data_IF_470850876362
#
_entry.id   IF_470850876362
#
_cell.length_a   1.000
_cell.length_b   1.000
_cell.length_c   1.000
_cell.angle_alpha   90.00
_cell.angle_beta   90.00
_cell.angle_gamma   90.00
#
_symmetry.space_group_name_H-M   'P 1'
#
loop_
_entity.id
_entity.type
_entity.pdbx_description
1 polymer ?
#
# COMPACT_ATOMS: atom_id res chain seq x y z
N UNK A 1 -5.66 -16.46 13.60
CA UNK A 1 -5.32 -14.75 13.02
C UNK A 1 -4.24 -14.88 11.99
N UNK A 2 -4.81 -14.06 10.73
CA UNK A 2 -3.88 -14.48 9.01
C UNK A 2 -2.90 -13.53 9.51
N UNK A 3 -1.45 -13.48 9.88
CA UNK A 3 -0.22 -12.82 9.85
C UNK A 3 -0.57 -11.61 8.95
N UNK A 4 -0.57 -12.68 7.16
CA UNK A 4 -0.69 -12.43 6.17
C UNK A 4 -1.52 -10.43 5.83
N UNK A 5 -2.64 -10.81 6.03
CA UNK A 5 -4.09 -10.05 6.13
C UNK A 5 -3.36 -8.52 7.27
N UNK A 6 -2.91 -8.88 8.43
CA UNK A 6 -2.89 -7.75 9.70
C UNK A 6 -1.43 -7.12 8.87
N UNK A 7 -0.45 -7.87 8.15
CA UNK A 7 1.08 -6.83 7.80
C UNK A 7 0.23 -6.18 6.42
N UNK A 8 -1.00 -5.93 5.68
CA UNK A 8 -1.39 -5.81 4.73
C UNK A 8 -2.43 -4.42 5.34
N UNK A 9 -3.23 -4.89 6.15
CA UNK A 9 -3.86 -3.44 7.13
C UNK A 9 -2.68 -2.88 7.94
N UNK A 10 -1.64 -3.05 8.62
CA UNK A 10 -0.55 -1.85 9.38
C UNK A 10 0.10 -1.12 8.31
N UNK A 11 0.68 -2.09 6.89
CA UNK A 11 1.27 -1.14 5.86
C UNK A 11 0.52 -0.09 4.78
N UNK A 12 -0.67 -0.28 4.56
CA UNK A 12 -1.52 0.54 3.89
C UNK A 12 -2.38 1.68 4.52
N UNK A 13 -2.35 1.59 6.20
CA UNK A 13 -3.23 2.17 6.85
C UNK A 13 -2.96 3.69 6.59
N UNK A 14 -1.42 3.96 7.10
CA UNK A 14 -0.51 4.88 7.21
C UNK A 14 -0.54 5.96 5.63
N UNK A 15 -0.26 5.36 4.77
CA UNK A 15 -0.77 5.93 3.81
C UNK A 15 -2.34 6.24 3.29
N UNK A 16 -3.14 5.49 3.69
CA UNK A 16 -4.50 5.71 3.69
C UNK A 16 -4.87 6.95 3.99
N UNK A 17 -4.73 7.00 5.20
CA UNK A 17 -5.26 7.84 6.05
C UNK A 17 -4.35 9.36 5.65
N UNK A 18 -2.83 9.04 5.35
CA UNK A 18 -2.68 10.78 4.83
C UNK A 18 -3.10 10.99 3.17
N UNK A 19 -3.45 9.88 2.24
CA UNK A 19 -4.57 10.48 1.36
C UNK A 19 -5.53 11.11 1.54
N UNK A 20 -6.38 10.55 2.50
CA UNK A 20 -7.85 10.69 2.86
C UNK A 20 -7.87 12.32 3.43
N UNK A 21 -7.18 12.48 4.36
CA UNK A 21 -7.06 13.68 5.19
C UNK A 21 -5.86 14.67 4.62
N UNK A 22 -4.34 14.36 3.69
CA UNK A 22 -3.83 15.14 3.67
C UNK A 22 -3.11 15.03 2.18
N UNK A 23 -4.15 14.39 1.00
CA UNK A 23 -3.93 14.54 0.01
C UNK A 23 -2.71 15.13 -0.88
N UNK A 24 -2.67 16.45 -0.78
CA UNK A 24 -1.78 16.84 -1.36
C UNK A 24 0.00 17.19 -0.87
N UNK A 25 -0.21 15.82 0.77
CA UNK A 25 1.49 15.58 0.81
C UNK A 25 2.13 14.67 -0.10
N UNK A 26 1.29 14.10 -0.85
CA UNK A 26 1.99 12.97 -2.09
C UNK A 26 2.32 13.75 -3.44
N UNK A 27 2.10 14.85 -3.51
CA UNK A 27 2.55 15.84 -4.57
C UNK A 27 4.36 16.52 -4.00
N UNK A 28 5.39 15.82 -4.63
CA UNK A 28 6.35 17.03 -4.74
C UNK A 28 6.07 18.51 -4.59
N UNK A 29 6.99 19.19 -3.97
CA UNK A 29 6.95 20.31 -3.86
C UNK A 29 7.35 20.60 -5.18
N UNK A 30 6.28 21.48 -5.94
CA UNK A 30 6.95 22.09 -7.42
C UNK A 30 8.19 23.30 -6.86
N UNK A 31 9.04 24.46 -7.22
CA UNK A 31 9.67 25.25 -7.04
C UNK A 31 8.37 26.60 -6.99
N UNK A 32 8.39 26.92 -6.14
CA UNK A 32 6.90 28.13 -6.00
C UNK A 32 6.66 28.69 -6.91
N UNK A 33 6.96 29.22 -8.41
CA UNK A 33 6.81 29.90 -9.27
C UNK A 33 5.86 29.18 -10.19
N UNK A 34 5.65 27.69 -9.91
CA UNK A 34 4.96 26.68 -10.64
C UNK A 34 3.92 25.79 -10.28
N UNK A 35 3.75 26.05 -8.83
CA UNK A 35 2.78 25.63 -8.57
C UNK A 35 1.13 26.03 -8.88
N UNK A 36 0.23 25.64 -9.51
CA UNK A 36 -0.44 26.26 -10.32
C UNK A 36 -2.00 25.69 -9.25
N UNK A 37 -2.31 26.61 -8.01
CA UNK A 37 -3.44 26.39 -7.21
C UNK A 37 -4.16 25.49 -7.60
N UNK A 38 -4.78 25.83 -8.76
CA UNK A 38 -5.77 25.12 -9.75
C UNK A 38 -6.19 23.80 -9.92
N UNK A 39 -4.37 23.60 -10.29
CA UNK A 39 -4.01 21.86 -10.52
C UNK A 39 -4.13 21.16 -9.14
N UNK A 40 -3.63 21.36 -8.06
CA UNK A 40 -4.18 21.40 -6.47
C UNK A 40 -5.07 20.83 -5.99
N UNK A 41 -5.88 21.95 -6.77
CA UNK A 41 -7.69 21.15 -6.30
C UNK A 41 -8.24 20.54 -7.12
N UNK A 42 -7.76 20.50 -8.24
CA UNK A 42 -8.56 19.44 -9.22
C UNK A 42 -8.22 18.37 -8.85
N UNK A 43 -6.84 17.79 -8.11
CA UNK A 43 -6.66 16.62 -8.22
C UNK A 43 -6.74 15.86 -6.72
N UNK A 44 -7.25 16.91 -5.57
CA UNK A 44 -7.37 16.74 -4.29
C UNK A 44 -8.88 15.37 -4.16
N UNK A 45 -9.79 15.58 -4.81
CA UNK A 45 -10.87 14.65 -4.66
C UNK A 45 -10.42 13.44 -5.03
N UNK A 46 -9.83 13.49 -5.88
CA UNK A 46 -9.08 12.52 -6.62
C UNK A 46 -8.25 11.15 -6.05
N UNK A 47 -7.16 11.94 -5.02
CA UNK A 47 -6.64 11.53 -4.43
C UNK A 47 -7.26 10.82 -2.79
N UNK A 48 -8.51 11.94 -2.37
CA UNK A 48 -9.38 11.18 -1.59
C UNK A 48 -9.89 10.15 -1.37
N UNK A 49 -10.63 9.94 -3.28
CA UNK A 49 -10.95 8.74 -3.24
C UNK A 49 -10.24 6.92 -3.20
N UNK A 50 -8.52 7.68 -3.97
CA UNK A 50 -7.66 6.52 -3.41
C UNK A 50 -7.60 6.25 -2.30
N UNK A 51 -7.26 7.05 -1.18
CA UNK A 51 -7.35 7.12 0.09
C UNK A 51 -8.41 6.84 0.88
N UNK A 52 -10.01 6.46 0.55
CA UNK A 52 -10.90 5.94 0.65
C UNK A 52 -10.97 4.40 0.34
N UNK A 53 -10.24 4.39 -0.57
CA UNK A 53 -10.24 3.13 -1.12
C UNK A 53 -9.68 2.15 -0.47
N UNK A 54 -8.04 2.67 -0.50
CA UNK A 54 -7.39 2.05 0.56
C UNK A 54 -7.42 1.85 1.53
N UNK A 55 -8.19 2.87 2.44
CA UNK A 55 -8.58 2.50 4.03
C UNK A 55 -9.57 1.42 3.89
N UNK A 56 -10.55 1.04 2.81
CA UNK A 56 -11.56 0.27 2.87
C UNK A 56 -10.85 -1.13 2.74
N UNK A 57 -9.85 -0.80 1.69
CA UNK A 57 -9.48 -2.83 1.37
C UNK A 57 -8.40 -2.74 3.04
N UNK A 58 -7.96 -1.90 3.33
CA UNK A 58 -7.01 -1.78 4.97
C UNK A 58 -7.98 -2.65 5.90
N UNK A 59 -9.62 -1.63 5.80
CA UNK A 59 -10.03 -2.37 6.79
C UNK A 59 -10.66 -3.89 6.72
N UNK A 60 -10.95 -3.98 5.55
CA UNK A 60 -10.88 -5.50 4.64
C UNK A 60 -10.22 -6.69 5.11
N UNK A 61 -9.19 -6.41 4.57
CA UNK A 61 -7.66 -7.06 5.42
C UNK A 61 -7.79 -7.62 6.99
N UNK A 62 -7.76 -6.11 8.28
CA UNK A 62 -8.02 -6.73 9.45
C UNK A 62 -8.85 -7.30 9.95
N UNK A 63 -10.14 -7.29 9.28
CA UNK A 63 -10.82 -7.81 9.58
C UNK A 63 -11.02 -9.73 9.26
N UNK A 64 -10.50 -9.78 7.99
CA UNK A 64 -9.50 -11.26 7.31
C UNK A 64 -8.90 -11.49 8.32
N UNK A 65 -7.97 -10.62 8.67
CA UNK A 65 -7.04 -11.05 9.74
C UNK A 65 -7.26 -11.83 11.23
N UNK A 66 -8.57 -11.65 11.69
CA UNK A 66 -9.22 -11.95 13.10
C UNK A 66 -10.50 -12.92 13.15
N UNK A 67 -11.12 -12.90 11.34
CA UNK A 67 -12.24 -13.76 11.48
C UNK A 67 -11.92 -15.34 10.36
N UNK A 68 -12.07 -16.33 10.50
CA UNK A 68 -12.13 -17.63 10.43
C UNK A 68 -11.84 -17.53 8.83
N UNK A 69 -11.07 -18.28 8.09
CA UNK A 69 -11.20 -18.94 6.67
C UNK A 69 -12.17 -20.35 6.22
N UNK A 70 -13.56 -19.91 6.52
CA UNK A 70 -14.82 -20.54 6.75
C UNK A 70 -15.73 -20.42 5.85
N UNK A 71 -15.40 -19.52 4.74
CA UNK A 71 -16.75 -18.73 3.77
C UNK A 71 -16.29 -19.38 2.92
N UNK A 72 -16.64 -19.84 1.89
CA UNK A 72 -17.02 -20.61 0.94
C UNK A 72 -17.15 -20.27 -0.71
N UNK A 73 -16.30 -20.27 -1.42
CA UNK A 73 -16.72 -19.62 -2.94
C UNK A 73 -17.29 -20.50 -3.87
N UNK A 74 -18.66 -20.92 -3.84
CA UNK A 74 -19.15 -21.69 -4.20
C UNK A 74 -19.31 -21.68 -6.29
N UNK A 75 -18.72 -20.61 -6.52
CA UNK A 75 -18.68 -20.74 -8.06
C UNK A 75 -17.58 -21.08 -8.61
N UNK A 76 -16.42 -21.42 -8.20
CA UNK A 76 -15.06 -21.90 -8.57
C UNK A 76 -15.19 -23.03 -8.22
N UNK A 77 -14.41 -24.04 -9.04
CA UNK A 77 -14.48 -25.23 -8.59
C UNK A 77 -13.32 -25.32 -7.48
N UNK A 78 -13.14 -26.24 -6.85
CA UNK A 78 -11.80 -26.05 -5.71
C UNK A 78 -12.64 -25.72 -4.16
N UNK A 79 -11.57 -25.71 -3.31
CA UNK A 79 -11.44 -25.34 -2.11
C UNK A 79 -10.88 -24.23 -1.59
N UNK A 80 -11.88 -23.14 -2.69
CA UNK A 80 -11.92 -21.85 -2.69
C UNK A 80 -12.43 -21.11 -1.27
N UNK A 81 -11.99 -20.22 -0.57
CA UNK A 81 -12.22 -19.38 0.66
C UNK A 81 -12.50 -18.04 -0.15
N UNK A 82 -13.45 -17.22 1.19
CA UNK A 82 -12.96 -15.57 0.47
C UNK A 82 -12.35 -14.83 0.52
N UNK A 83 -11.29 -15.58 1.70
CA UNK A 83 -9.87 -15.31 2.34
C UNK A 83 -8.55 -15.70 0.79
N UNK A 84 -9.29 -16.54 0.69
CA UNK A 84 -8.24 -17.15 -0.48
C UNK A 84 -8.38 -15.91 -1.81
N UNK A 85 -9.39 -15.76 -2.04
CA UNK A 85 -10.02 -14.92 -3.39
C UNK A 85 -9.44 -13.54 -2.80
N UNK A 86 -9.40 -12.97 -2.13
CA UNK A 86 -8.75 -11.63 -1.30
C UNK A 86 -7.09 -11.62 -1.69
N UNK A 87 -6.88 -12.59 -0.84
CA UNK A 87 -5.32 -12.75 -0.58
C UNK A 87 -4.95 -12.18 -2.05
N UNK A 88 -5.25 -13.23 -3.42
CA UNK A 88 -5.16 -13.01 -4.32
C UNK A 88 -5.05 -11.58 -5.10
N UNK A 89 -5.94 -11.01 -4.75
CA UNK A 89 -6.63 -9.39 -4.77
C UNK A 89 -5.39 -8.96 -4.10
N UNK A 90 -5.20 -8.47 -3.22
CA UNK A 90 -3.91 -7.95 -2.25
C UNK A 90 -2.65 -8.04 -3.06
N UNK A 91 -2.38 -9.47 -3.15
CA UNK A 91 -1.19 -9.80 -3.96
C UNK A 91 -0.72 -8.74 -5.04
N UNK A 92 -1.87 -8.88 -5.97
CA UNK A 92 -2.00 -8.16 -7.04
C UNK A 92 -1.53 -6.66 -6.80
N UNK A 93 -2.29 -6.41 -5.69
CA UNK A 93 -2.30 -5.18 -5.68
C UNK A 93 -0.76 -4.20 -5.36
N UNK A 94 -0.10 -5.40 -4.44
CA UNK A 94 1.11 -5.56 -4.30
C UNK A 94 2.63 -5.19 -5.58
N UNK A 95 1.72 -5.68 -6.54
CA UNK A 95 2.97 -6.29 -8.00
C UNK A 95 3.22 -4.39 -8.32
N UNK A 96 2.42 -3.79 -7.96
CA UNK A 96 1.83 -2.20 -8.74
C UNK A 96 3.15 -1.10 -7.38
N UNK A 97 3.18 -1.24 -6.52
CA UNK A 97 4.17 -0.65 -5.83
C UNK A 97 5.43 -1.36 -5.30
N UNK A 98 5.49 -2.30 -5.94
CA UNK A 98 6.54 -3.02 -5.60
C UNK A 98 7.53 -2.31 -7.14
N UNK A 99 7.01 -2.47 -8.72
CA UNK A 99 7.25 -2.35 -9.47
C UNK A 99 7.66 -0.84 -9.29
N UNK A 100 6.95 0.14 -9.17
CA UNK A 100 6.97 1.24 -8.38
C UNK A 100 8.34 1.98 -7.93
N UNK A 101 8.19 1.14 -6.88
CA UNK A 101 9.54 1.10 -5.94
C UNK A 101 11.14 1.12 -6.71
N UNK A 102 10.59 0.02 -7.26
CA UNK A 102 12.30 -0.74 -8.71
C UNK A 102 12.33 0.14 -9.35
N UNK A 103 11.19 0.76 -10.19
CA UNK A 103 12.00 2.46 -11.27
C UNK A 103 12.22 3.57 -10.30
N UNK A 104 11.79 3.77 -9.23
CA UNK A 104 12.37 4.70 -8.15
C UNK A 104 13.83 4.45 -7.86
N UNK A 105 14.45 3.26 -7.65
CA UNK A 105 15.28 2.54 -7.18
C UNK A 105 16.52 2.80 -8.65
N UNK A 106 15.64 2.20 -9.48
CA UNK A 106 16.77 2.24 -11.12
C UNK A 106 16.89 3.89 -11.49
N UNK A 107 15.94 4.90 -10.53
CA UNK A 107 16.78 6.20 -11.42
C UNK A 107 17.33 7.07 -10.32
N UNK A 108 17.78 6.30 -9.54
CA UNK A 108 18.77 6.58 -8.52
C UNK A 108 17.90 7.65 -7.46
N UNK A 109 16.81 7.17 -7.13
CA UNK A 109 16.09 8.18 -5.83
C UNK A 109 16.78 7.46 -4.48
N UNK A 110 17.47 8.51 -3.95
CA UNK A 110 17.96 8.08 -2.28
C UNK A 110 16.68 8.01 -1.34
N UNK A 111 17.19 7.58 -0.14
CA UNK A 111 16.53 7.57 0.47
C UNK A 111 16.14 8.72 1.64
N UNK A 112 15.12 8.96 1.99
CA UNK A 112 14.74 10.67 2.65
C UNK A 112 15.78 10.50 4.02
N UNK A 113 16.67 11.20 4.07
CA UNK A 113 17.51 11.35 5.24
C UNK A 113 16.88 12.22 6.46
N UNK A 114 16.74 12.22 7.44
CA UNK A 114 16.01 13.22 8.48
C UNK A 114 16.88 13.75 8.96
N UNK A 115 16.24 15.33 8.41
CA UNK A 115 17.50 16.60 9.20
C UNK A 115 17.96 16.47 10.46
N UNK A 116 19.14 16.69 10.29
CA UNK A 116 19.88 16.65 12.11
C UNK A 116 20.02 15.22 12.67
N UNK A 117 20.17 13.93 12.01
CA UNK A 117 20.65 12.53 11.92
C UNK A 117 21.93 12.61 10.95
N UNK A 118 22.90 12.73 12.02
CA UNK A 118 24.28 12.91 11.44
C UNK A 118 24.73 11.39 11.23
N UNK A 119 25.02 10.51 10.15
CA UNK A 119 25.04 8.97 9.85
C UNK A 119 23.55 8.84 9.75
N UNK A 120 22.71 9.28 9.44
CA UNK A 120 20.98 8.70 9.87
C UNK A 120 21.08 7.39 8.67
N UNK A 121 20.76 6.14 8.45
CA UNK A 121 19.88 5.35 7.78
C UNK A 121 18.99 5.89 7.35
N UNK A 122 18.45 6.54 6.21
CA UNK A 122 17.02 7.46 6.08
C UNK A 122 16.02 6.10 6.32
N UNK A 123 15.46 6.16 7.25
CA UNK A 123 13.97 5.97 6.52
C UNK A 123 13.04 5.87 5.85
N UNK A 124 12.37 5.05 5.09
CA UNK A 124 10.97 5.69 4.07
C UNK A 124 11.66 5.88 2.93
N UNK A 125 13.33 5.21 2.66
CA UNK A 125 12.98 5.29 1.05
C UNK A 125 12.48 4.59 0.05
N UNK A 126 12.68 4.11 -1.54
CA UNK A 126 11.85 3.29 -2.01
C UNK A 126 12.59 1.94 -1.79
N UNK A 127 13.98 1.82 -1.73
CA UNK A 127 14.20 0.35 -0.72
C UNK A 127 13.41 -0.20 -0.11
N UNK A 128 13.37 0.40 1.10
CA UNK A 128 12.72 0.31 2.50
C UNK A 128 11.03 -0.11 1.88
N UNK A 129 10.17 0.47 1.16
CA UNK A 129 9.02 0.75 0.22
C UNK A 129 9.19 -0.57 -0.22
N UNK A 130 10.01 -1.25 -1.40
CA UNK A 130 9.91 -2.29 -2.08
C UNK A 130 10.01 -3.66 -1.17
N UNK A 131 10.90 -3.89 -0.25
CA UNK A 131 10.87 -4.65 0.33
C UNK A 131 9.56 -4.83 1.36
N UNK A 132 8.95 -3.79 2.13
CA UNK A 132 7.81 -4.18 2.86
C UNK A 132 7.01 -4.59 1.78
N UNK A 133 6.59 -4.17 0.72
CA UNK A 133 5.58 -4.55 -0.31
C UNK A 133 5.49 -5.62 -0.96
N UNK A 134 7.39 -6.31 -1.20
CA UNK A 134 7.59 -7.46 -1.44
C UNK A 134 7.37 -8.90 -0.75
N UNK A 135 7.44 -8.87 0.65
CA UNK A 135 7.29 -9.43 1.53
C UNK A 135 6.00 -9.49 1.98
N UNK A 136 5.30 -8.30 1.97
CA UNK A 136 3.59 -8.66 2.34
C UNK A 136 2.97 -8.84 1.10
N UNK A 137 2.82 -9.01 -0.24
CA UNK A 137 2.65 -9.31 -0.94
C UNK A 137 2.97 -10.98 -1.27
N UNK A 138 4.07 -11.18 -0.86
CA UNK A 138 4.80 -12.86 -0.95
C UNK A 138 4.29 -13.57 0.04
N UNK A 139 3.66 -12.79 1.39
CA UNK A 139 3.04 -13.88 2.37
C UNK A 139 1.51 -13.79 1.76
N UNK A 140 1.02 -12.90 1.11
CA UNK A 140 -0.74 -12.97 1.01
C UNK A 140 -0.72 -14.05 -0.40
N UNK A 141 0.84 -13.69 -1.00
CA UNK A 141 0.27 -15.03 -2.42
C UNK A 141 0.43 -16.41 -1.94
N UNK A 142 1.24 -16.79 -0.62
CA UNK A 142 1.36 -18.10 0.09
C UNK A 142 0.04 -18.45 0.92
N UNK A 143 0.21 -17.53 1.57
CA UNK A 143 -1.38 -18.06 1.87
C UNK A 143 -2.70 -18.89 1.22
N UNK A 144 -2.86 -18.12 -0.32
CA UNK A 144 -3.36 -19.17 -1.33
C UNK A 144 -3.11 -20.38 -1.54
N UNK A 145 -1.95 -20.99 -0.83
CA UNK A 145 -1.59 -22.26 -0.89
C UNK A 145 -1.33 -22.89 0.30
N UNK A 146 -1.74 -22.22 0.92
CA UNK A 146 -1.68 -22.67 3.05
C UNK A 146 -3.19 -23.53 2.71
#
# INVERSE_FOLDING_TARGET
MHISFLLHSLLELPPSLLLLFSPVSFIPPTPHAARNVNTDVNISPILRQYGAILLSSSILSFLFSITPDDIPITSVGGVWTLHKASAIAFTFYHLFPVYRAFKRIQSGEKAFIIPGVEGGKGMGGPGVHLVAHAVVGGLLGLFVFS
#
